data_IF_395596994116
#
_entry.id   IF_395596994116
#
_cell.length_a   1.000
_cell.length_b   1.000
_cell.length_c   1.000
_cell.angle_alpha   90.00
_cell.angle_beta   90.00
_cell.angle_gamma   90.00
#
_symmetry.space_group_name_H-M   'P 1'
#
loop_
_entity.id
_entity.type
_entity.pdbx_description
1 polymer ?
#
# COMPACT_ATOMS: atom_id res chain seq x y z
N UNK A 1 21.41 4.65 -7.19
CA UNK A 1 20.60 4.56 -7.89
C UNK A 1 19.59 4.26 -7.13
N UNK A 2 18.02 4.90 -6.65
CA UNK A 2 17.41 4.52 -5.88
C UNK A 2 17.40 3.42 -5.18
N UNK A 3 17.95 2.94 -3.97
CA UNK A 3 17.76 2.26 -3.24
C UNK A 3 16.39 1.89 -2.56
N UNK A 4 15.49 3.26 -3.10
CA UNK A 4 14.42 3.24 -1.88
C UNK A 4 13.20 3.60 -2.88
N UNK A 5 11.98 3.05 -2.44
CA UNK A 5 10.56 3.66 -3.35
C UNK A 5 9.64 2.63 -2.76
N UNK A 6 8.13 3.00 -3.43
CA UNK A 6 6.70 2.53 -3.08
C UNK A 6 6.33 1.39 -3.60
N UNK A 7 5.60 0.85 -3.08
CA UNK A 7 4.59 -0.03 -4.12
C UNK A 7 3.03 0.54 -3.20
N UNK A 8 1.99 1.40 -4.28
CA UNK A 8 1.18 1.33 -3.77
C UNK A 8 0.15 0.57 -4.40
N UNK A 9 -0.85 0.40 -3.81
CA UNK A 9 -2.61 -0.59 -4.06
C UNK A 9 -3.76 0.34 -3.86
N UNK A 10 -4.57 0.29 -4.38
CA UNK A 10 -5.80 1.20 -3.95
C UNK A 10 -6.59 0.26 -4.37
N UNK A 11 -7.88 0.64 -3.66
CA UNK A 11 -9.17 0.17 -3.96
C UNK A 11 -10.68 1.40 -3.70
N UNK A 12 -10.66 1.78 -4.81
CA UNK A 12 -11.75 2.80 -5.00
C UNK A 12 -13.34 2.33 -4.49
N UNK A 13 -13.79 1.12 -4.70
CA UNK A 13 -14.85 0.55 -3.89
C UNK A 13 -14.32 0.68 -2.24
N UNK A 14 -13.43 0.02 -1.82
CA UNK A 14 -13.34 0.26 -0.61
C UNK A 14 -13.34 1.23 0.21
N UNK A 15 -12.84 2.51 -0.58
CA UNK A 15 -12.26 3.68 -0.39
C UNK A 15 -10.77 3.88 0.10
N UNK A 16 -10.09 2.42 0.33
CA UNK A 16 -8.70 2.42 0.86
C UNK A 16 -7.46 2.45 -0.30
N UNK A 17 -6.02 3.10 0.61
CA UNK A 17 -5.40 2.91 -0.12
C UNK A 17 -4.31 2.24 0.93
N UNK A 18 -3.16 1.97 0.17
CA UNK A 18 -2.00 1.31 1.38
C UNK A 18 -1.17 1.19 0.39
N UNK A 19 -0.28 1.84 1.00
CA UNK A 19 1.51 1.75 0.42
C UNK A 19 2.22 1.24 1.53
N UNK A 20 3.65 1.02 0.96
CA UNK A 20 4.41 -0.19 0.52
C UNK A 20 5.60 0.74 0.59
N UNK A 21 6.31 1.40 1.93
CA UNK A 21 7.69 2.01 1.08
C UNK A 21 8.82 1.05 1.80
N UNK A 22 9.96 1.37 0.73
CA UNK A 22 11.41 0.63 1.59
C UNK A 22 12.69 1.89 1.23
N UNK A 23 13.26 2.07 2.20
CA UNK A 23 13.90 3.22 2.26
C UNK A 23 15.21 2.65 1.99
N UNK A 24 15.27 1.34 1.80
CA UNK A 24 16.83 0.48 1.30
C UNK A 24 16.30 -0.84 0.41
N UNK A 25 16.68 -1.71 -0.34
CA UNK A 25 16.60 -2.52 -1.38
C UNK A 25 15.11 -2.79 -1.63
N UNK A 26 15.13 -1.46 -2.35
CA UNK A 26 13.57 -1.43 -2.85
C UNK A 26 13.77 -2.19 -4.24
N UNK A 27 14.70 -2.44 -5.00
CA UNK A 27 14.78 -3.14 -5.98
C UNK A 27 13.76 -4.55 -5.81
N UNK A 28 13.72 -4.98 -4.39
CA UNK A 28 13.10 -6.26 -3.98
C UNK A 28 11.66 -6.29 -4.19
N UNK A 29 11.59 -4.75 -3.86
CA UNK A 29 9.51 -4.71 -4.41
C UNK A 29 9.26 -5.02 -5.47
N UNK A 30 9.90 -4.79 -6.89
CA UNK A 30 9.77 -5.28 -8.11
C UNK A 30 10.06 -6.56 -8.55
N UNK A 31 10.53 -7.26 -7.76
CA UNK A 31 10.53 -8.90 -7.65
C UNK A 31 9.10 -9.56 -8.41
N UNK A 32 8.59 -10.16 -9.33
CA UNK A 32 7.11 -10.88 -9.40
C UNK A 32 7.01 -11.10 -8.07
N UNK A 33 7.20 -11.99 -7.42
CA UNK A 33 6.94 -12.68 -6.32
C UNK A 33 6.65 -11.53 -4.79
N UNK A 34 7.30 -10.58 -4.70
CA UNK A 34 7.07 -9.29 -4.08
C UNK A 34 5.52 -8.39 -4.50
N UNK A 35 5.73 -8.18 -5.37
CA UNK A 35 4.26 -7.82 -6.08
C UNK A 35 2.95 -8.78 -5.80
N UNK A 36 3.22 -9.82 -6.08
CA UNK A 36 1.78 -10.62 -6.22
C UNK A 36 1.74 -10.83 -4.55
N UNK A 37 2.71 -11.39 -3.69
CA UNK A 37 2.90 -11.21 -2.08
C UNK A 37 2.24 -9.69 -1.91
N UNK A 38 2.10 -8.87 -1.75
CA UNK A 38 1.96 -7.21 -1.93
C UNK A 38 0.39 -7.43 -2.27
N UNK A 39 0.26 -7.68 -3.58
CA UNK A 39 -1.35 -7.29 -3.65
C UNK A 39 -2.35 -8.28 -3.26
N UNK A 40 -1.63 -9.86 -3.36
CA UNK A 40 -2.53 -10.73 -1.98
C UNK A 40 -3.22 -10.37 -1.06
N UNK A 41 -1.66 -9.93 -0.64
CA UNK A 41 -1.75 -9.01 0.89
C UNK A 41 -2.98 -8.09 1.07
N UNK A 42 -3.06 -6.69 0.42
CA UNK A 42 -3.96 -6.08 -0.19
C UNK A 42 -5.33 -6.12 0.07
N UNK A 43 -5.44 -7.58 -0.76
CA UNK A 43 -7.19 -7.73 -1.04
C UNK A 43 -7.07 -8.47 0.40
N UNK A 44 -5.91 -9.39 0.79
CA UNK A 44 -6.58 -10.26 2.28
C UNK A 44 -7.07 -8.69 3.51
N UNK A 45 -6.17 -7.30 3.28
CA UNK A 45 -6.91 -6.32 3.86
C UNK A 45 -8.29 -5.96 3.66
N UNK A 46 -8.57 -6.13 2.16
CA UNK A 46 -9.56 -5.40 1.58
C UNK A 46 -11.24 -6.22 2.07
N UNK A 47 -10.41 -7.09 2.15
CA UNK A 47 -11.96 -8.39 2.63
C UNK A 47 -12.31 -8.46 3.85
N UNK A 48 -11.49 -7.78 4.89
CA UNK A 48 -11.60 -7.51 6.38
C UNK A 48 -12.08 -6.30 6.71
N UNK A 49 -11.88 -5.48 5.63
CA UNK A 49 -12.82 -3.61 5.84
C UNK A 49 -13.99 -3.84 5.39
N UNK A 50 -14.83 -3.60 6.00
CA UNK A 50 -16.19 -3.49 5.67
C UNK A 50 -16.11 -1.99 5.41
N UNK A 51 -16.65 -1.35 6.09
CA UNK A 51 -16.22 0.55 6.41
C UNK A 51 -15.00 0.94 6.41
N UNK A 52 -14.36 1.96 5.86
CA UNK A 52 -12.95 2.46 6.13
C UNK A 52 -12.54 2.82 7.64
N UNK A 53 -13.61 2.89 8.43
CA UNK A 53 -13.23 3.30 10.01
C UNK A 53 -12.82 1.87 10.86
N UNK A 54 -13.15 1.01 9.95
CA UNK A 54 -12.65 -0.76 10.39
C UNK A 54 -11.06 -0.90 10.30
N UNK A 55 -10.51 0.26 9.34
CA UNK A 55 -8.90 -0.29 9.34
C UNK A 55 -8.81 0.20 11.13
N UNK A 56 -9.09 0.90 12.08
CA UNK A 56 -8.41 1.34 13.13
C UNK A 56 -8.58 -0.37 14.36
N UNK A 57 -9.72 -1.33 13.76
CA UNK A 57 -9.75 -2.27 14.46
C UNK A 57 -9.04 -3.12 13.94
N UNK A 58 -8.27 -2.96 12.88
CA UNK A 58 -7.44 -4.04 12.34
C UNK A 58 -5.59 -3.84 12.65
N UNK A 59 -5.53 -3.11 13.66
CA UNK A 59 -4.24 -2.74 14.01
C UNK A 59 -2.94 -4.21 14.34
N UNK A 60 -3.57 -5.22 14.78
CA UNK A 60 -3.05 -6.35 14.76
C UNK A 60 -2.59 -7.16 13.62
N UNK A 61 -3.80 -7.02 13.20
CA UNK A 61 -3.43 -8.07 11.59
C UNK A 61 -2.25 -7.35 11.07
N UNK A 62 -2.60 -5.89 10.76
CA UNK A 62 -1.64 -4.95 9.86
C UNK A 62 -0.09 -5.09 10.58
N UNK A 63 0.08 -5.40 11.96
CA UNK A 63 1.12 -5.44 12.74
C UNK A 63 1.90 -7.16 12.18
N UNK A 64 0.87 -7.80 12.22
CA UNK A 64 1.96 -8.91 12.00
C UNK A 64 2.54 -9.15 10.65
N UNK A 65 1.64 -8.69 9.79
CA UNK A 65 1.92 -8.23 8.34
C UNK A 65 2.64 -7.56 8.01
N UNK A 66 3.05 -6.23 8.61
CA UNK A 66 4.17 -5.39 8.24
C UNK A 66 5.55 -6.47 8.91
N UNK A 67 5.91 -6.93 10.11
CA UNK A 67 6.77 -8.20 10.50
C UNK A 67 7.40 -8.85 9.04
N UNK A 68 6.11 -9.40 8.39
CA UNK A 68 6.45 -10.79 7.73
C UNK A 68 7.25 -10.11 6.24
N UNK A 69 6.71 -8.58 6.13
CA UNK A 69 7.25 -8.04 5.06
C UNK A 69 8.98 -7.53 5.69
N UNK A 70 8.95 -6.55 6.72
CA UNK A 70 10.38 -6.62 7.22
C UNK A 70 11.18 -7.92 6.92
N UNK A 71 11.09 -9.42 7.24
CA UNK A 71 11.74 -10.49 7.18
C UNK A 71 12.29 -10.94 5.98
N UNK A 72 11.42 -10.98 5.09
CA UNK A 72 11.11 -10.60 3.64
C UNK A 72 12.13 -10.23 3.18
N UNK A 73 11.87 -8.93 3.10
CA UNK A 73 12.77 -8.10 2.25
C UNK A 73 14.49 -7.73 3.33
N UNK A 74 14.48 -8.02 4.70
CA UNK A 74 15.87 -8.23 4.96
C UNK A 74 15.87 -7.09 5.75
N UNK A 75 15.34 -5.76 6.01
CA UNK A 75 15.97 -4.65 6.41
C UNK A 75 14.49 -4.27 7.05
N UNK A 76 14.61 -3.25 8.52
CA UNK A 76 14.24 -2.50 9.42
C UNK A 76 13.50 -1.34 8.59
N UNK A 77 14.11 -0.97 7.88
CA UNK A 77 13.86 0.68 6.66
C UNK A 77 12.38 0.70 6.36
N UNK A 78 11.45 -0.22 6.63
CA UNK A 78 10.49 -0.29 6.08
C UNK A 78 9.02 0.73 5.98
N UNK A 79 8.75 1.04 5.96
CA UNK A 79 7.02 1.93 6.01
C UNK A 79 5.92 0.93 5.81
N UNK A 80 4.83 0.95 6.17
CA UNK A 80 3.54 0.67 5.98
C UNK A 80 2.56 1.42 6.30
N UNK A 81 1.81 1.61 5.83
CA UNK A 81 0.38 2.53 5.19
C UNK A 81 -0.77 2.29 5.23
N UNK A 82 -1.76 2.48 6.04
CA UNK A 82 -3.46 2.00 5.49
C UNK A 82 -3.68 3.59 5.56
N UNK A 83 -4.52 3.86 4.62
CA UNK A 83 -5.10 5.49 4.45
C UNK A 83 -6.76 5.24 4.10
N UNK A 84 -7.68 5.84 4.23
CA UNK A 84 -8.61 6.56 4.01
C UNK A 84 -8.50 7.20 2.69
N UNK A 85 -9.00 6.51 1.22
CA UNK A 85 -8.63 7.22 0.38
C UNK A 85 -9.36 8.95 0.80
N UNK A 86 -10.92 9.09 1.08
CA UNK A 86 -11.64 10.01 1.06
C UNK A 86 -11.05 11.25 1.80
N UNK A 87 -10.49 10.74 3.15
CA UNK A 87 -10.23 11.27 4.34
C UNK A 87 -8.87 12.08 3.83
N UNK A 88 -8.23 10.90 3.64
CA UNK A 88 -6.85 11.32 3.29
C UNK A 88 -6.19 12.28 2.32
N UNK A 89 -6.78 11.90 1.23
CA UNK A 89 -6.52 12.10 -0.38
C UNK A 89 -7.82 12.38 -1.05
N UNK A 90 -8.90 13.50 -1.01
CA UNK A 90 -10.34 13.82 -1.11
C UNK A 90 -10.54 13.64 -2.77
N UNK A 91 -10.23 12.85 -3.79
CA UNK A 91 -9.97 12.33 -4.86
C UNK A 91 -11.32 11.17 -4.79
N UNK A 92 -11.93 11.21 -5.32
CA UNK A 92 -13.20 10.49 -5.79
C UNK A 92 -13.11 9.83 -6.76
N UNK A 93 -13.35 8.81 -7.25
CA UNK A 93 -13.02 8.23 -8.25
C UNK A 93 -11.89 8.29 -9.04
N UNK A 94 -10.84 7.55 -8.51
CA UNK A 94 -9.78 8.08 -8.78
C UNK A 94 -8.92 6.87 -9.97
N UNK A 95 -8.19 7.66 -11.11
CA UNK A 95 -7.18 6.72 -11.70
C UNK A 95 -5.91 6.66 -10.99
N UNK A 96 -5.18 5.86 -11.40
CA UNK A 96 -3.70 5.42 -11.01
C UNK A 96 -3.01 6.91 -10.86
N UNK A 97 -3.25 7.35 -12.31
CA UNK A 97 -2.21 9.01 -12.10
C UNK A 97 -2.23 9.71 -11.38
N UNK A 98 -3.79 10.07 -11.48
CA UNK A 98 -4.55 10.97 -10.15
C UNK A 98 -3.88 10.61 -9.04
N UNK A 99 -3.79 9.06 -8.78
CA UNK A 99 -3.63 8.89 -7.07
C UNK A 99 -1.73 9.32 -7.29
N UNK A 100 -1.12 8.91 -8.01
CA UNK A 100 0.07 9.44 -8.47
C UNK A 100 0.75 10.47 -8.16
N UNK A 101 -0.28 11.56 -8.73
CA UNK A 101 0.02 13.65 -8.87
C UNK A 101 -0.42 13.53 -6.86
N UNK A 102 -1.64 12.91 -6.74
CA UNK A 102 -1.79 13.59 -5.50
C UNK A 102 -0.94 13.00 -4.07
N UNK A 103 -0.67 11.58 -3.99
CA UNK A 103 0.57 11.44 -3.67
C UNK A 103 1.76 11.72 -3.50
N UNK A 104 2.06 11.95 -4.88
CA UNK A 104 3.51 13.23 -4.91
C UNK A 104 3.47 14.73 -4.65
N UNK A 105 2.00 15.09 -4.72
CA UNK A 105 1.89 16.21 -4.51
C UNK A 105 1.36 17.07 -2.95
N UNK A 106 1.95 15.79 -1.82
CA UNK A 106 1.47 15.40 -0.62
C UNK A 106 2.33 16.99 0.19
N UNK A 107 1.01 18.16 0.60
CA UNK A 107 0.86 18.89 1.43
C UNK A 107 0.40 18.25 2.76
N UNK A 108 0.96 18.21 3.48
CA UNK A 108 0.73 17.59 5.30
C UNK A 108 -0.93 17.66 5.75
N UNK A 109 -1.47 17.35 5.39
CA UNK A 109 -3.50 17.12 6.02
C UNK A 109 -3.29 16.30 7.02
N UNK A 110 -3.48 16.43 8.27
CA UNK A 110 -3.49 15.50 9.56
C UNK A 110 -4.39 14.21 8.84
N UNK A 111 -3.59 13.05 8.30
CA UNK A 111 -4.62 12.32 7.79
C UNK A 111 -4.69 11.24 9.07
N UNK A 112 -5.35 10.01 9.02
CA UNK A 112 -5.42 9.05 9.96
C UNK A 112 -5.25 8.28 9.62
N UNK A 113 -3.67 8.16 10.22
CA UNK A 113 -2.51 6.69 9.79
C UNK A 113 -2.42 5.54 10.96
N UNK A 114 -3.12 4.50 10.36
CA UNK A 114 -2.45 3.43 10.89
C UNK A 114 -0.78 2.58 10.39
N UNK A 115 0.41 4.12 10.75
CA UNK A 115 1.19 3.60 9.85
C UNK A 115 2.41 2.69 10.54
N UNK A 116 3.33 1.88 10.47
CA UNK A 116 4.15 1.19 11.04
C UNK A 116 5.56 1.16 10.39
N UNK A 117 6.30 3.22 11.10
CA UNK A 117 7.05 3.29 10.01
C UNK A 117 8.58 3.72 10.63
N UNK A 118 9.52 3.78 10.35
CA UNK A 118 10.63 4.72 10.75
C UNK A 118 11.57 5.28 9.25
N UNK A 119 10.71 4.62 7.97
CA UNK A 119 10.93 5.41 6.85
C UNK A 119 10.49 6.83 6.77
N UNK A 120 10.44 8.06 6.95
CA UNK A 120 10.23 9.38 6.93
C UNK A 120 10.51 9.98 5.72
N UNK A 121 11.41 9.71 4.70
CA UNK A 121 12.04 10.10 3.71
C UNK A 121 11.06 10.09 2.57
N UNK A 122 11.09 11.02 1.52
CA UNK A 122 10.41 11.33 -0.07
C UNK A 122 11.38 9.98 -0.58
N UNK A 123 10.18 9.16 -1.15
CA UNK A 123 10.98 7.73 -1.90
C UNK A 123 9.71 7.99 -3.00
N UNK A 124 10.48 7.36 -4.39
CA UNK A 124 9.74 7.02 -5.74
C UNK A 124 8.89 6.41 -5.51
N UNK A 125 7.35 6.30 -6.00
CA UNK A 125 6.57 5.46 -6.42
C UNK A 125 6.80 4.76 -7.71
N UNK A 126 7.21 3.28 -7.28
CA UNK A 126 7.83 2.01 -7.88
C UNK A 126 6.67 1.63 -8.90
N UNK A 127 5.45 1.41 -8.30
CA UNK A 127 4.56 0.94 -9.06
C UNK A 127 3.15 1.26 -8.06
N UNK A 128 1.67 1.29 -9.03
CA UNK A 128 0.53 1.83 -8.28
C UNK A 128 0.23 0.65 -8.83
N UNK A 129 -1.02 0.07 -8.19
CA UNK A 129 -1.76 -1.38 -8.38
C UNK A 129 -3.77 -0.98 -7.85
N UNK A 130 -4.19 -1.03 -8.82
CA UNK A 130 -5.60 -0.87 -8.83
C UNK A 130 -6.32 -2.41 -8.22
N UNK A 131 -6.60 -2.19 -7.54
CA UNK A 131 -7.40 -3.72 -6.62
C UNK A 131 -8.87 -3.96 -6.97
N UNK A 132 -9.49 -2.87 -7.74
CA UNK A 132 -10.73 -3.18 -7.65
C UNK A 132 -10.51 -4.13 -9.62
N UNK A 133 -9.72 -4.00 -10.10
CA UNK A 133 -9.43 -4.80 -11.35
C UNK A 133 -8.21 -5.60 -11.21
N UNK A 134 -7.43 -5.64 -10.24
CA UNK A 134 -6.35 -6.76 -9.93
C UNK A 134 -7.04 -8.15 -9.92
N UNK A 135 -8.14 -8.33 -9.11
CA UNK A 135 -8.69 -9.41 -9.04
C UNK A 135 -8.83 -10.34 -10.69
N UNK A 136 -8.97 -9.71 -11.44
CA UNK A 136 -8.84 -10.31 -13.09
C UNK A 136 -7.50 -10.84 -13.28
N UNK A 137 -6.31 -10.31 -12.28
CA UNK A 137 -4.96 -10.96 -13.02
C UNK A 137 -4.65 -11.97 -12.14
N UNK A 138 -5.42 -12.69 -11.07
CA UNK A 138 -5.09 -13.97 -10.23
C UNK A 138 -6.12 -14.69 -10.56
N UNK A 139 -6.88 -14.92 -10.96
CA UNK A 139 -8.18 -16.12 -11.48
C UNK A 139 -7.57 -16.27 -12.39
N UNK A 140 -6.65 -16.18 -13.75
CA UNK A 140 -6.38 -16.95 -14.97
C UNK A 140 -4.90 -17.53 -14.47
N UNK A 141 -4.55 -18.05 -13.19
CA UNK A 141 -3.12 -19.30 -12.51
C UNK A 141 -3.70 -20.53 -11.79
N UNK A 142 -5.67 -20.36 -11.86
CA UNK A 142 -5.99 -21.26 -11.38
C UNK A 142 -6.97 -21.96 -12.23
N UNK A 143 -6.48 -22.38 -14.05
CA UNK A 143 -7.82 -22.90 -14.64
C UNK A 143 -6.50 -24.34 -16.01
#
# INVERSE_FOLDING_TARGET
MAEQGALVAFSNDKNVLIILKACEKAQQLTEEKNIKDFIKFSNEILMHIKEPTDILEYYTHVKMLYRLLKERLGTDKVGFYVYDLRVSYPISGSTPEELEQAIENEAMIDKPILAYSKCFEDVPILLIVDLDNAQRFFLEDNK
#
